data_IF_723661219043
#
_entry.id   IF_723661219043
#
_cell.length_a   1.000
_cell.length_b   1.000
_cell.length_c   1.000
_cell.angle_alpha   90.00
_cell.angle_beta   90.00
_cell.angle_gamma   90.00
#
_symmetry.space_group_name_H-M   'P 1'
#
loop_
_entity.id
_entity.type
_entity.pdbx_description
1 polymer ?
#
# COMPACT_ATOMS: atom_id res chain seq x y z
N UNK A 1 -12.20 2.49 -10.28
CA UNK A 1 -12.57 1.53 -9.21
C UNK A 1 -13.74 1.48 -8.96
N UNK A 2 -14.43 -0.25 -8.63
CA UNK A 2 -15.39 -0.48 -8.12
C UNK A 2 -15.28 -1.47 -7.20
N UNK A 3 -15.74 -1.65 -5.99
CA UNK A 3 -15.83 -2.69 -4.78
C UNK A 3 -16.92 -3.98 -6.10
N UNK A 4 -16.27 -4.88 -5.11
CA UNK A 4 -17.21 -5.88 -5.82
C UNK A 4 -17.25 -7.03 -4.55
N UNK A 5 -16.68 -7.48 -3.98
CA UNK A 5 -17.01 -8.36 -3.08
C UNK A 5 -15.81 -7.98 -1.79
N UNK A 6 -16.31 -8.36 -0.38
CA UNK A 6 -15.04 -8.40 0.55
C UNK A 6 -15.44 -9.47 1.30
N UNK A 7 -14.43 -10.21 2.23
CA UNK A 7 -14.63 -11.26 3.31
C UNK A 7 -13.70 -11.07 4.04
N UNK A 8 -14.11 -10.87 5.49
CA UNK A 8 -13.99 -10.51 6.93
C UNK A 8 -13.33 -12.14 7.45
N UNK A 9 -12.06 -12.29 7.71
CA UNK A 9 -11.57 -13.60 8.43
C UNK A 9 -12.40 -12.63 10.18
N UNK A 10 -11.34 -12.19 10.18
CA UNK A 10 -11.96 -11.33 12.23
C UNK A 10 -11.36 -9.81 11.48
N UNK A 11 -11.90 -8.86 12.03
CA UNK A 11 -11.87 -7.53 12.15
C UNK A 11 -12.48 -6.89 13.22
N UNK A 12 -11.84 -6.62 14.16
CA UNK A 12 -12.61 -6.08 15.48
C UNK A 12 -13.95 -7.06 15.88
N UNK A 13 -15.00 -6.38 15.75
CA UNK A 13 -16.13 -7.50 16.32
C UNK A 13 -16.45 -7.99 14.61
N UNK A 14 -16.31 -8.09 13.83
CA UNK A 14 -16.39 -8.91 12.65
C UNK A 14 -15.96 -10.14 12.47
N UNK A 15 -16.36 -11.11 12.15
CA UNK A 15 -15.94 -12.75 12.08
C UNK A 15 -16.65 -13.54 10.92
N UNK A 16 -15.92 -13.98 10.30
CA UNK A 16 -16.11 -14.32 9.04
C UNK A 16 -17.47 -14.10 8.37
N UNK A 17 -17.24 -12.96 7.90
CA UNK A 17 -18.48 -11.98 7.07
C UNK A 17 -17.93 -11.72 5.62
N UNK A 18 -19.37 -12.14 4.99
CA UNK A 18 -19.02 -11.88 3.76
C UNK A 18 -19.87 -10.40 2.90
N UNK A 19 -19.71 -9.70 2.57
CA UNK A 19 -20.21 -8.38 1.82
C UNK A 19 -20.10 -8.55 0.55
N UNK A 20 -21.17 -8.22 -0.20
CA UNK A 20 -21.29 -8.37 -2.14
C UNK A 20 -21.19 -6.27 -2.17
N UNK A 21 -20.97 -5.92 -2.76
CA UNK A 21 -21.31 -4.17 -3.48
C UNK A 21 -22.27 -4.60 -4.98
N UNK A 22 -23.22 -3.86 -4.38
CA UNK A 22 -23.81 -3.86 -5.48
C UNK A 22 -23.18 -2.78 -7.03
N UNK A 23 -24.02 -2.59 -8.37
CA UNK A 23 -23.79 -1.55 -9.13
C UNK A 23 -24.00 -0.02 -8.97
N UNK A 24 -23.20 0.84 -8.60
CA UNK A 24 -23.93 2.06 -8.07
C UNK A 24 -23.95 2.24 -6.64
N UNK A 25 -25.44 2.90 -5.73
CA UNK A 25 -25.12 2.77 -4.25
C UNK A 25 -25.74 1.39 -3.51
N UNK A 26 -24.73 1.15 -3.16
CA UNK A 26 -24.89 -0.14 -2.28
C UNK A 26 -25.42 0.38 -0.24
N UNK A 27 -26.35 0.26 -0.02
CA UNK A 27 -27.00 0.76 1.09
C UNK A 27 -26.99 -0.50 2.04
N UNK A 28 -26.38 -0.47 3.58
CA UNK A 28 -26.17 -1.24 4.29
C UNK A 28 -27.10 -0.65 5.58
N UNK A 29 -28.25 -0.97 6.11
CA UNK A 29 -28.76 -0.90 7.09
C UNK A 29 -28.81 -2.06 8.08
N UNK A 30 -28.23 -1.96 8.87
CA UNK A 30 -28.22 -3.02 10.10
C UNK A 30 -28.37 -2.16 11.50
N UNK A 31 -29.18 -2.80 12.80
CA UNK A 31 -28.29 -2.10 13.67
C UNK A 31 -27.49 -1.74 14.27
N UNK A 32 -27.67 -0.75 15.22
CA UNK A 32 -26.47 -0.01 15.93
C UNK A 32 -25.51 -1.14 16.72
N UNK A 33 -24.46 -1.13 16.38
CA UNK A 33 -23.09 -2.01 17.35
C UNK A 33 -22.94 -3.26 16.25
N UNK A 34 -23.66 -3.48 15.00
CA UNK A 34 -23.70 -4.37 14.10
C UNK A 34 -22.17 -4.40 13.24
N UNK A 35 -21.43 -3.31 13.38
CA UNK A 35 -20.17 -3.10 12.53
C UNK A 35 -19.79 -2.57 11.32
N UNK A 36 -20.91 -1.54 11.16
CA UNK A 36 -20.99 -0.59 10.13
C UNK A 36 -19.76 0.43 9.72
N UNK A 37 -19.44 0.97 10.95
CA UNK A 37 -17.92 1.69 10.75
C UNK A 37 -17.16 0.63 10.65
N UNK A 38 -17.20 -0.18 11.45
CA UNK A 38 -15.57 -1.85 11.34
C UNK A 38 -15.74 -1.96 10.27
N UNK A 39 -16.68 -2.57 9.62
CA UNK A 39 -16.91 -2.85 7.83
C UNK A 39 -15.69 -1.68 6.91
N UNK A 40 -16.27 -0.26 6.72
CA UNK A 40 -15.87 0.61 6.63
C UNK A 40 -14.35 0.61 7.02
N UNK A 41 -13.82 1.22 8.22
CA UNK A 41 -12.32 0.45 8.64
C UNK A 41 -11.69 -0.52 7.61
N UNK A 42 -12.50 -1.73 7.93
CA UNK A 42 -11.47 -2.87 7.40
C UNK A 42 -11.17 -2.47 5.64
N UNK A 43 -12.63 -1.63 4.86
CA UNK A 43 -11.92 -1.46 3.72
C UNK A 43 -10.79 -0.64 3.62
N UNK A 44 -10.83 0.35 4.48
CA UNK A 44 -9.62 1.64 4.49
C UNK A 44 -8.45 0.69 4.55
N UNK A 45 -8.45 -0.23 5.23
CA UNK A 45 -6.92 -1.28 6.06
C UNK A 45 -6.87 -1.83 4.93
N UNK A 46 -7.49 -2.60 4.11
CA UNK A 46 -7.52 -3.23 2.75
C UNK A 46 -6.67 -2.41 1.99
N UNK A 47 -7.06 -1.22 1.61
CA UNK A 47 -6.82 -0.77 0.56
C UNK A 47 -5.10 -0.03 0.70
N UNK A 48 -4.98 0.34 2.15
CA UNK A 48 -4.12 1.38 2.67
C UNK A 48 -2.89 0.54 3.61
N UNK A 49 -3.94 -0.13 4.43
CA UNK A 49 -2.88 -0.98 5.78
C UNK A 49 -3.13 -0.01 6.87
N UNK A 50 -2.15 -0.71 7.93
CA UNK A 50 -1.88 0.40 9.18
C UNK A 50 -0.96 1.13 8.79
N UNK A 51 -0.65 2.36 9.93
CA UNK A 51 0.78 3.18 9.71
C UNK A 51 1.55 1.83 10.18
N UNK A 52 2.69 2.36 9.87
CA UNK A 52 4.00 1.79 11.02
C UNK A 52 4.46 2.07 11.72
N UNK A 53 4.20 3.50 12.05
CA UNK A 53 4.26 4.25 13.44
C UNK A 53 3.05 3.91 14.22
N UNK A 54 3.56 3.35 15.48
CA UNK A 54 1.72 2.73 16.43
C UNK A 54 1.92 4.10 17.34
N UNK A 55 0.77 4.48 17.03
CA UNK A 55 0.43 5.36 18.16
C UNK A 55 0.02 4.94 19.33
N UNK A 56 0.58 5.66 20.60
CA UNK A 56 0.07 4.69 21.99
C UNK A 56 -0.91 4.50 22.47
N UNK A 57 -2.20 5.40 22.05
CA UNK A 57 -3.99 5.52 22.52
C UNK A 57 -4.32 5.09 21.83
N UNK A 58 -5.07 4.62 22.37
CA UNK A 58 -5.69 3.27 21.54
C UNK A 58 -7.04 3.50 20.73
N UNK A 59 -7.48 4.86 20.86
CA UNK A 59 -8.18 5.78 19.89
C UNK A 59 -7.91 6.13 18.99
N UNK A 60 -6.16 5.96 18.63
CA UNK A 60 -5.31 6.71 17.58
C UNK A 60 -4.55 5.40 17.16
N UNK A 61 -4.48 4.52 17.58
CA UNK A 61 -4.13 3.06 16.91
C UNK A 61 -5.16 2.44 16.66
N UNK A 62 -5.60 2.53 14.88
CA UNK A 62 -6.51 1.54 14.54
C UNK A 62 -6.29 -0.05 14.43
N UNK A 63 -4.75 -0.58 14.65
CA UNK A 63 -4.55 -1.38 14.32
C UNK A 63 -4.81 -2.39 15.87
N UNK A 64 -4.47 -1.47 17.28
CA UNK A 64 -4.87 -1.77 18.35
C UNK A 64 -6.80 -2.00 18.97
N UNK A 65 -7.47 -1.11 17.82
CA UNK A 65 -8.63 -0.83 17.82
C UNK A 65 -9.63 -1.84 17.33
N UNK A 66 -9.35 -2.58 16.35
CA UNK A 66 -9.45 -3.19 15.13
C UNK A 66 -9.18 -4.50 15.56
N UNK A 67 -8.21 -5.18 16.61
CA UNK A 67 -7.34 -5.94 16.72
C UNK A 67 -8.48 -7.45 17.59
N UNK A 68 -8.76 -8.26 16.59
CA UNK A 68 -10.24 -9.31 17.11
C UNK A 68 -10.31 -9.94 18.48
N UNK A 69 -10.73 -9.57 18.79
CA UNK A 69 -11.57 -10.17 20.15
C UNK A 69 -11.60 -11.62 20.43
N UNK A 70 -11.83 -12.06 19.53
CA UNK A 70 -12.13 -13.78 19.48
C UNK A 70 -10.92 -14.53 18.72
N UNK A 71 -9.74 -13.38 18.17
CA UNK A 71 -8.36 -14.24 18.49
C UNK A 71 -8.77 -14.84 16.82
N UNK A 72 -7.81 -15.47 15.97
CA UNK A 72 -8.18 -15.62 14.89
C UNK A 72 -7.07 -15.09 13.73
N UNK A 73 -7.12 -15.27 12.33
CA UNK A 73 -6.19 -14.79 11.72
C UNK A 73 -7.49 -12.93 11.51
N UNK A 74 -6.33 -12.17 11.64
CA UNK A 74 -6.63 -10.72 11.97
C UNK A 74 -7.03 -10.06 9.91
N UNK A 75 -7.64 -10.33 9.45
CA UNK A 75 -7.86 -9.34 8.17
C UNK A 75 -8.60 -10.08 7.14
N UNK A 76 -8.49 -10.81 6.26
CA UNK A 76 -9.39 -11.18 4.94
C UNK A 76 -8.83 -10.68 3.74
N UNK A 77 -9.63 -10.46 2.62
CA UNK A 77 -9.92 -10.15 1.25
C UNK A 77 -10.47 -9.26 0.73
N UNK A 78 -10.40 -8.32 -0.22
CA UNK A 78 -11.21 -6.96 -0.78
C UNK A 78 -10.80 -7.57 -2.33
N UNK A 79 -11.69 -7.69 -3.10
CA UNK A 79 -12.47 -8.26 -4.21
C UNK A 79 -12.28 -6.25 -4.90
N UNK A 80 -11.62 -5.92 -6.31
CA UNK A 80 -12.44 -4.95 -6.47
C UNK A 80 -11.96 -5.03 -8.78
N UNK A 81 -13.07 -4.27 -9.32
CA UNK A 81 -13.06 -4.11 -10.60
C UNK A 81 -11.96 -2.49 -11.39
N UNK A 82 -10.88 -2.38 -11.62
CA UNK A 82 -10.08 -1.56 -12.17
C UNK A 82 -9.58 -2.08 -13.40
N UNK A 83 -10.13 -1.02 -14.37
CA UNK A 83 -9.83 -1.09 -15.61
C UNK A 83 -10.40 -2.51 -16.39
N UNK A 84 -12.02 -2.62 -16.05
CA UNK A 84 -11.89 -4.01 -16.89
C UNK A 84 -11.33 -5.34 -15.73
N UNK A 85 -10.77 -5.48 -15.66
CA UNK A 85 -9.64 -6.83 -14.69
C UNK A 85 -10.07 -6.79 -12.83
N UNK A 86 -10.58 -8.16 -12.63
CA UNK A 86 -10.66 -8.38 -11.24
C UNK A 86 -9.65 -8.40 -10.22
N UNK A 87 -9.41 -7.94 -9.29
CA UNK A 87 -8.70 -8.24 -8.46
C UNK A 87 -8.72 -8.80 -7.37
N UNK A 88 -8.20 -9.55 -6.10
CA UNK A 88 -8.41 -9.70 -5.12
C UNK A 88 -7.23 -9.38 -4.28
N UNK A 89 -7.16 -8.47 -4.03
CA UNK A 89 -6.23 -8.38 -2.48
C UNK A 89 -6.17 -8.72 -1.67
N UNK A 90 -5.50 -9.37 -0.63
CA UNK A 90 -5.78 -10.04 0.80
C UNK A 90 -4.70 -9.69 1.62
N UNK A 91 -4.74 -8.96 2.79
CA UNK A 91 -4.24 -8.67 3.73
C UNK A 91 -4.62 -9.14 5.07
N UNK A 92 -3.39 -9.30 6.00
CA UNK A 92 -3.32 -10.13 7.09
C UNK A 92 -2.47 -9.42 8.03
N UNK A 93 -2.99 -9.04 9.06
CA UNK A 93 -2.22 -8.25 10.22
C UNK A 93 -1.73 -8.66 11.11
N UNK A 94 -0.51 -8.50 11.57
CA UNK A 94 -0.03 -9.05 13.25
C UNK A 94 0.02 -8.13 13.79
N UNK A 95 0.72 -8.16 14.98
CA UNK A 95 1.23 -7.60 16.25
C UNK A 95 1.87 -5.75 16.01
N UNK A 96 2.90 -6.69 15.11
CA UNK A 96 3.68 -5.25 14.49
C UNK A 96 3.09 -5.23 12.83
N UNK A 97 3.69 -4.18 12.21
CA UNK A 97 4.02 -4.06 10.62
C UNK A 97 4.70 -4.68 9.89
N UNK A 98 5.81 -5.46 10.90
CA UNK A 98 6.73 -6.33 10.13
C UNK A 98 5.97 -7.90 9.69
N UNK A 99 5.00 -8.04 10.34
CA UNK A 99 4.32 -9.66 10.49
C UNK A 99 2.82 -8.95 8.98
N UNK A 100 2.80 -8.17 9.11
CA UNK A 100 1.36 -7.69 7.65
C UNK A 100 1.98 -8.83 6.80
N UNK A 101 1.11 -9.14 6.24
CA UNK A 101 1.26 -9.88 4.93
C UNK A 101 0.33 -9.30 4.34
N UNK A 102 0.82 -9.00 2.44
CA UNK A 102 0.12 -8.54 1.45
C UNK A 102 0.40 -9.88 0.14
N UNK A 103 -1.06 -9.52 -0.40
CA UNK A 103 -0.97 -10.51 -2.01
C UNK A 103 -1.76 -9.68 -2.41
N UNK A 104 -1.76 -9.62 -3.96
CA UNK A 104 -2.20 -9.05 -4.93
C UNK A 104 -2.48 -10.31 -5.73
N UNK A 105 -3.73 -10.50 -6.29
CA UNK A 105 -4.00 -11.70 -7.48
C UNK A 105 -4.79 -11.20 -8.36
N UNK A 106 -4.51 -11.78 -9.64
CA UNK A 106 -5.69 -11.25 -10.91
C UNK A 106 -6.45 -12.27 -10.84
N UNK A 107 -7.98 -11.97 -10.55
CA UNK A 107 -8.63 -13.06 -10.89
C UNK A 107 -9.21 -13.17 -12.73
N UNK A 108 -9.14 -12.35 -13.22
CA UNK A 108 -9.78 -12.53 -14.63
C UNK A 108 -8.46 -13.45 -14.86
N UNK A 109 -7.28 -13.39 -15.07
CA UNK A 109 -6.25 -13.45 -15.62
C UNK A 109 -5.44 -15.06 -14.96
N UNK A 110 -6.04 -15.13 -13.56
CA UNK A 110 -5.75 -16.44 -13.05
C UNK A 110 -4.37 -16.31 -12.35
N UNK A 111 -3.83 -15.11 -12.22
CA UNK A 111 -2.52 -14.94 -11.58
C UNK A 111 -1.83 -14.15 -10.70
N UNK A 112 -1.03 -14.41 -9.78
CA UNK A 112 -0.23 -13.08 -9.15
C UNK A 112 0.00 -11.63 -10.05
N UNK A 113 -0.36 -11.08 -9.28
CA UNK A 113 -0.16 -10.02 -9.74
C UNK A 113 0.61 -8.83 -8.80
N UNK A 114 1.24 -8.10 -10.01
CA UNK A 114 2.93 -7.32 -9.05
C UNK A 114 2.57 -5.62 -9.76
N UNK A 115 1.22 -5.53 -10.02
CA UNK A 115 0.71 -4.36 -11.01
C UNK A 115 0.73 -3.27 -9.47
N UNK A 116 0.15 -3.69 -8.67
CA UNK A 116 0.39 -2.68 -7.50
C UNK A 116 1.13 -3.08 -6.72
N UNK A 117 1.60 -2.32 -5.44
CA UNK A 117 2.58 -2.48 -4.32
C UNK A 117 1.37 -3.20 -2.92
N UNK A 118 2.26 -2.84 -1.70
CA UNK A 118 1.31 -2.81 -0.55
C UNK A 118 0.99 -1.04 -0.63
N UNK A 119 1.09 -0.64 -0.85
CA UNK A 119 0.53 0.92 -1.08
C UNK A 119 -0.36 1.40 -2.10
N UNK A 120 -1.45 -0.06 -2.11
CA UNK A 120 -2.65 -0.16 -3.37
C UNK A 120 -3.33 1.32 -3.01
N UNK A 121 -3.64 1.43 -1.87
CA UNK A 121 -4.95 2.64 -1.93
C UNK A 121 -3.52 4.03 -2.77
N UNK A 122 -2.55 4.51 -2.18
CA UNK A 122 -2.11 5.24 -2.96
C UNK A 122 -1.77 4.96 -4.32
N UNK A 123 -1.42 4.34 -4.65
CA UNK A 123 -1.55 3.61 -5.92
C UNK A 123 -2.82 3.82 -7.29
N UNK A 124 -3.98 3.49 -5.81
CA UNK A 124 -5.01 3.81 -6.94
C UNK A 124 -5.96 5.00 -7.19
N UNK A 125 -5.73 5.63 -5.98
CA UNK A 125 -6.21 6.90 -5.43
C UNK A 125 -5.34 7.89 -6.16
N UNK A 126 -3.91 7.85 -5.85
CA UNK A 126 -3.21 9.31 -5.95
C UNK A 126 -3.21 9.83 -4.85
N UNK A 127 -3.79 9.55 -3.63
CA UNK A 127 -4.04 10.08 -2.56
C UNK A 127 -3.28 9.33 -0.59
N UNK A 128 -3.26 9.99 0.03
CA UNK A 128 -2.40 9.33 1.10
C UNK A 128 -3.75 8.79 1.90
N UNK A 129 -3.24 7.83 3.05
CA UNK A 129 -4.53 7.30 3.94
C UNK A 129 -5.33 8.04 4.48
N UNK A 130 -4.47 9.73 4.63
CA UNK A 130 -5.54 10.41 5.41
C UNK A 130 -6.16 11.36 4.58
N UNK A 131 -5.48 11.42 3.66
CA UNK A 131 -6.40 12.60 2.58
C UNK A 131 -7.24 11.68 1.90
N UNK A 132 -7.54 10.53 1.85
CA UNK A 132 -8.48 9.24 1.48
C UNK A 132 -9.65 9.66 2.65
N UNK A 133 -9.04 9.27 4.01
CA UNK A 133 -9.97 9.66 5.08
C UNK A 133 -10.79 10.71 5.20
N UNK A 134 -10.55 11.86 4.71
CA UNK A 134 -10.97 13.20 4.53
C UNK A 134 -11.60 13.30 3.63
N UNK A 135 -11.41 12.86 2.46
CA UNK A 135 -12.30 12.90 0.95
C UNK A 135 -13.23 12.12 0.79
N UNK A 136 -12.59 10.78 0.76
CA UNK A 136 -13.73 9.58 0.29
C UNK A 136 -14.95 9.03 1.69
N UNK A 137 -13.89 8.60 2.24
CA UNK A 137 -14.28 8.08 3.83
C UNK A 137 -15.27 9.34 4.66
N UNK A 138 -16.12 9.09 4.70
CA UNK A 138 -17.14 10.26 5.17
C UNK A 138 -17.25 9.29 6.76
N UNK A 139 -16.52 9.12 8.09
CA UNK A 139 -17.21 8.69 8.57
C UNK A 139 -19.07 9.53 9.47
N UNK A 140 -19.19 9.19 10.73
CA UNK A 140 -20.44 9.76 11.08
C UNK A 140 -19.95 11.09 11.41
N UNK A 141 -21.07 12.52 10.92
CA UNK A 141 -20.90 13.65 11.12
C UNK A 141 -20.69 13.83 12.39
N UNK A 142 -18.73 14.16 12.42
CA UNK A 142 -18.32 14.78 14.49
C UNK A 142 -18.41 16.40 13.82
N UNK A 143 -19.83 17.12 14.77
CA UNK A 143 -19.50 18.18 14.04
C UNK A 143 -18.26 18.91 14.01
N UNK A 144 -17.43 18.74 13.86
CA UNK A 144 -15.77 19.26 13.76
C UNK A 144 -15.48 19.14 12.11
N UNK A 145 -15.74 20.66 11.62
CA UNK A 145 -14.91 20.98 10.15
C UNK A 145 -14.20 20.39 10.13
N UNK A 146 -13.73 19.22 8.93
CA UNK A 146 -12.12 18.88 8.63
C UNK A 146 -11.45 19.46 7.80
N UNK A 147 -10.72 20.43 8.51
CA UNK A 147 -9.50 21.23 8.10
C UNK A 147 -9.12 20.09 6.58
N UNK A 148 -8.71 20.35 5.23
CA UNK A 148 -8.46 19.89 4.23
C UNK A 148 -6.94 19.43 4.44
N UNK A 149 -6.28 17.86 4.04
CA UNK A 149 -5.12 18.00 4.31
C UNK A 149 -4.26 18.67 3.45
N UNK A 150 -3.04 18.82 3.66
CA UNK A 150 -1.93 19.60 2.85
C UNK A 150 -1.87 19.22 1.56
N UNK A 151 -2.32 18.26 1.39
CA UNK A 151 -2.05 17.18 -0.19
C UNK A 151 -3.62 17.25 -1.33
N UNK A 152 -4.45 17.21 -0.13
CA UNK A 152 -5.91 18.24 -1.08
C UNK A 152 -5.80 19.59 -1.25
N UNK A 153 -5.19 20.42 -0.38
CA UNK A 153 -4.94 21.57 -0.53
C UNK A 153 -4.14 21.71 -2.04
N UNK A 154 -3.02 21.21 -1.65
CA UNK A 154 -1.86 21.25 -2.97
C UNK A 154 -2.33 21.16 -4.32
N UNK A 155 -3.37 19.83 -4.30
CA UNK A 155 -4.52 19.17 -4.99
C UNK A 155 -5.22 20.28 -5.83
N UNK A 156 -5.88 21.21 -4.96
CA UNK A 156 -6.90 21.90 -5.33
C UNK A 156 -6.08 23.26 -5.75
N UNK A 157 -5.02 24.03 -5.24
CA UNK A 157 -4.05 24.52 -5.60
C UNK A 157 -3.90 24.51 -6.99
N UNK A 158 -3.10 23.27 -7.18
CA UNK A 158 -2.88 23.08 -8.31
C UNK A 158 -3.93 22.88 -9.83
N UNK A 159 -5.25 22.98 -9.40
CA UNK A 159 -6.35 23.33 -10.00
C UNK A 159 -6.95 24.48 -10.52
N UNK A 160 -6.53 24.96 -9.32
CA UNK A 160 -7.14 26.95 -9.41
C UNK A 160 -6.10 27.38 -10.51
N UNK A 161 -4.65 26.84 -9.95
CA UNK A 161 -3.22 27.53 -10.21
C UNK A 161 -3.10 27.13 -11.71
N UNK A 162 -3.92 27.46 -12.53
CA UNK A 162 -3.04 27.19 -14.25
C UNK A 162 -1.91 27.60 -14.50
N UNK A 163 -1.08 28.07 -13.25
CA UNK A 163 0.44 29.26 -13.31
C UNK A 163 1.22 28.91 -12.71
N UNK A 164 1.35 27.92 -11.68
CA UNK A 164 2.32 27.73 -11.36
C UNK A 164 2.79 26.20 -11.24
N UNK A 165 3.85 25.98 -12.13
CA UNK A 165 4.76 24.91 -12.39
C UNK A 165 5.83 24.36 -11.32
N UNK A 166 5.67 25.58 -9.97
CA UNK A 166 6.92 25.04 -9.15
C UNK A 166 6.29 24.23 -8.15
N UNK A 167 5.24 24.42 -7.75
CA UNK A 167 4.90 23.17 -6.62
C UNK A 167 5.04 21.83 -6.98
N UNK A 168 4.89 21.64 -8.49
CA UNK A 168 4.92 20.70 -9.46
C UNK A 168 5.98 20.14 -9.62
N UNK A 169 6.83 21.13 -9.47
CA UNK A 169 8.84 20.49 -10.14
C UNK A 169 9.21 20.58 -8.84
N UNK A 170 9.00 21.12 -7.73
CA UNK A 170 9.52 20.62 -6.56
C UNK A 170 9.17 18.99 -5.62
N UNK A 171 7.87 19.05 -6.21
CA UNK A 171 7.21 17.37 -6.05
C UNK A 171 7.85 16.54 -7.14
N UNK A 172 7.95 16.61 -8.25
CA UNK A 172 8.89 15.65 -9.48
C UNK A 172 10.28 15.46 -8.81
N UNK A 173 10.76 16.90 -8.47
CA UNK A 173 12.13 16.55 -7.76
C UNK A 173 12.26 15.81 -7.11
N UNK A 174 11.90 16.24 -5.63
CA UNK A 174 11.55 15.38 -4.75
C UNK A 174 11.75 13.55 -4.98
N UNK A 175 10.36 13.30 -6.01
CA UNK A 175 10.32 11.96 -6.18
C UNK A 175 11.78 11.62 -7.11
N UNK A 176 12.17 12.28 -8.11
CA UNK A 176 13.50 11.70 -8.37
C UNK A 176 14.52 12.08 -8.12
N UNK A 177 14.75 12.52 -6.80
CA UNK A 177 15.72 12.62 -5.96
C UNK A 177 15.86 11.12 -5.07
N UNK A 178 14.38 10.54 -4.58
CA UNK A 178 14.14 9.67 -3.84
C UNK A 178 14.28 8.38 -4.67
N UNK A 179 13.84 8.72 -6.06
CA UNK A 179 14.18 7.41 -6.46
C UNK A 179 15.83 7.18 -7.18
N UNK A 180 16.43 8.80 -7.63
CA UNK A 180 17.78 8.70 -7.67
C UNK A 180 18.52 7.25 -6.28
N UNK A 181 18.31 7.86 -5.35
CA UNK A 181 19.15 7.07 -3.94
C UNK A 181 18.68 5.98 -3.95
N UNK A 182 17.53 5.41 -4.25
CA UNK A 182 17.18 4.10 -4.14
C UNK A 182 18.35 3.46 -5.08
N UNK A 183 18.50 3.82 -6.19
CA UNK A 183 19.49 3.48 -7.56
C UNK A 183 20.82 4.01 -6.85
N UNK A 184 21.20 5.30 -6.85
CA UNK A 184 22.56 6.03 -6.34
C UNK A 184 22.76 6.17 -5.13
N UNK A 185 24.02 5.51 -3.89
CA UNK A 185 23.62 6.52 -2.58
C UNK A 185 24.80 7.91 -3.07
N UNK A 186 24.19 8.59 -2.07
CA UNK A 186 25.12 10.03 -2.41
C UNK A 186 26.93 9.88 -2.23
N UNK A 187 27.18 9.34 -1.39
CA UNK A 187 28.95 8.92 -1.87
C UNK A 187 29.07 7.42 -2.70
N UNK A 188 28.73 6.90 -3.49
CA UNK A 188 28.90 6.54 -4.68
C UNK A 188 29.20 4.61 -4.33
N UNK A 189 28.55 4.77 -3.50
CA UNK A 189 29.05 2.96 -2.98
C UNK A 189 27.94 2.05 -2.71
N UNK A 190 26.96 2.85 -2.77
CA UNK A 190 25.78 2.23 -1.87
C UNK A 190 24.36 2.38 -2.98
N UNK A 191 23.33 1.69 -2.72
CA UNK A 191 22.00 1.32 -3.58
C UNK A 191 22.24 0.48 -4.61
N UNK A 192 21.31 -0.11 -5.75
CA UNK A 192 21.24 -0.71 -6.51
C UNK A 192 22.66 -0.95 -8.05
N UNK A 193 22.74 0.12 -7.99
CA UNK A 193 24.04 0.57 -9.01
C UNK A 193 25.46 0.13 -8.40
N UNK A 194 25.57 0.57 -6.72
CA UNK A 194 26.78 -0.16 -5.98
C UNK A 194 26.93 -1.26 -5.60
N UNK A 195 26.14 -2.22 -5.83
CA UNK A 195 25.40 -3.39 -5.30
C UNK A 195 26.26 -4.21 -7.07
N UNK A 196 25.44 -3.50 -8.08
CA UNK A 196 26.06 -4.36 -9.52
C UNK A 196 27.40 -4.46 -9.85
N UNK A 197 27.81 -2.99 -9.44
CA UNK A 197 29.37 -2.79 -9.55
C UNK A 197 30.05 -3.81 -8.77
N UNK A 198 29.90 -4.18 -7.27
CA UNK A 198 31.03 -4.99 -6.53
C UNK A 198 30.48 -6.61 -7.22
N UNK A 199 29.30 -6.69 -7.64
CA UNK A 199 29.33 -8.29 -8.31
C UNK A 199 29.86 -8.43 -9.52
N UNK A 200 29.68 -7.21 -10.36
CA UNK A 200 30.52 -7.23 -11.70
C UNK A 200 32.65 -7.66 -11.25
N UNK A 201 32.62 -6.71 -10.09
CA UNK A 201 34.42 -6.98 -9.87
C UNK A 201 34.39 -8.45 -9.70
N UNK A 202 33.75 -8.72 -8.13
CA UNK A 202 33.64 -10.31 -8.22
C UNK A 202 33.87 -11.19 -9.39
N UNK A 203 32.68 -11.16 -10.27
CA UNK A 203 32.66 -11.69 -10.99
C UNK A 203 33.84 -11.97 -12.44
N UNK A 204 34.75 -10.23 -12.36
CA UNK A 204 35.85 -10.24 -13.41
C UNK A 204 37.12 -11.15 -12.66
N UNK A 205 36.96 -10.64 -11.24
CA UNK A 205 38.52 -11.86 -10.64
C UNK A 205 38.12 -12.73 -10.98
N UNK A 206 36.70 -13.93 -10.85
CA UNK A 206 36.75 -14.91 -10.89
C UNK A 206 37.54 -15.21 -12.37
N UNK A 207 36.79 -14.77 -13.48
CA UNK A 207 36.93 -14.93 -15.16
C UNK A 207 38.86 -14.75 -14.77
N UNK A 208 39.16 -14.06 -14.05
CA UNK A 208 40.65 -13.59 -14.11
C UNK A 208 41.54 -15.04 -13.78
N UNK A 209 40.75 -15.26 -12.85
CA UNK A 209 41.80 -16.43 -12.14
C UNK A 209 41.04 -17.82 -12.95
N UNK A 210 40.47 -17.98 -13.42
CA UNK A 210 39.38 -19.28 -14.28
C UNK A 210 40.52 -19.15 -15.61
N UNK A 211 40.75 -18.04 -16.09
CA UNK A 211 41.84 -17.78 -17.37
C UNK A 211 43.03 -18.01 -16.96
N UNK A 212 43.72 -17.79 -15.32
CA UNK A 212 44.91 -18.33 -15.45
C UNK A 212 45.00 -19.78 -15.25
N UNK A 213 44.10 -20.35 -14.62
CA UNK A 213 44.20 -21.72 -14.61
C UNK A 213 43.98 -22.48 -15.62
N UNK A 214 43.26 -22.08 -16.88
CA UNK A 214 43.31 -22.54 -17.93
C UNK A 214 44.36 -22.51 -18.88
N UNK A 215 45.45 -21.23 -18.82
CA UNK A 215 46.86 -21.32 -18.66
C UNK A 215 47.42 -21.85 -18.63
N UNK A 216 47.65 -22.46 -17.55
CA UNK A 216 48.94 -23.28 -16.52
C UNK A 216 48.07 -24.44 -16.95
N UNK A 217 47.42 -25.25 -17.09
CA UNK A 217 46.41 -26.29 -18.08
C UNK A 217 46.88 -26.55 -19.67
N UNK A 218 47.08 -25.91 -20.48
CA UNK A 218 47.48 -25.60 -21.43
C UNK A 218 49.35 -25.71 -21.64
N UNK A 219 49.54 -25.53 -20.67
CA UNK A 219 51.33 -25.37 -20.64
C UNK A 219 51.65 -26.69 -19.92
N UNK A 220 50.94 -27.13 -19.35
CA UNK A 220 51.73 -28.83 -18.40
C UNK A 220 50.53 -30.06 -19.42
#
# INVERSE_FOLDING_TARGET
MKLVRCHIENFGGLSDIDFSFEDGLTVLYQPNGFGKSTLAAFIKAMLYGFPRTAKRSLSENDRKKYLPWQGGKYGGFLIFSYQGINYRVSRYFGTTAARDTFSLYDITNRRESKKFSSALGEELFQLDSDSYARSTYMPQLQGNVSYSSTEIQAKLSNLVEDTNDINNFDSAMERLKKKRGAYQSYRGDGGRVGELQKEISTLRDSLDSANEWQKQLNQS
#
